data_IF_914745230240
#
_entry.id   IF_914745230240
#
_cell.length_a   1.000
_cell.length_b   1.000
_cell.length_c   1.000
_cell.angle_alpha   90.00
_cell.angle_beta   90.00
_cell.angle_gamma   90.00
#
_symmetry.space_group_name_H-M   'P 1'
#
loop_
_entity.id
_entity.type
_entity.pdbx_description
1 polymer ?
#
# COMPACT_ATOMS: atom_id res chain seq x y z
N UNK A 1 -25.79 4.47 7.27
CA UNK A 1 -24.71 5.62 7.32
C UNK A 1 -23.32 5.05 7.23
N UNK A 2 -22.38 5.93 6.31
CA UNK A 2 -20.72 4.97 6.23
C UNK A 2 -20.64 5.41 7.73
N UNK A 3 -19.51 4.22 7.56
CA UNK A 3 -18.71 3.98 9.24
C UNK A 3 -17.88 5.18 8.83
N UNK A 4 -16.97 5.74 9.78
CA UNK A 4 -15.60 6.59 9.86
C UNK A 4 -14.77 5.77 9.31
N UNK A 5 -14.10 5.83 7.93
CA UNK A 5 -12.30 5.16 7.51
C UNK A 5 -11.58 5.55 8.67
N UNK A 6 -10.73 4.94 9.15
CA UNK A 6 -9.12 4.90 9.91
C UNK A 6 -8.18 4.59 8.87
N UNK A 7 -7.73 5.41 8.43
CA UNK A 7 -6.45 5.08 7.97
C UNK A 7 -5.17 5.41 8.51
N UNK A 8 -4.16 4.94 9.07
CA UNK A 8 -2.90 4.62 9.92
C UNK A 8 -1.61 4.31 8.40
N UNK A 9 -1.08 5.12 8.14
CA UNK A 9 -0.37 5.70 6.77
C UNK A 9 1.33 4.52 7.59
N UNK A 10 1.53 3.72 6.82
CA UNK A 10 2.45 2.82 6.53
C UNK A 10 2.83 1.61 5.27
N UNK A 11 2.42 2.02 4.19
CA UNK A 11 2.71 1.28 3.17
C UNK A 11 1.64 0.24 2.35
N UNK A 12 1.54 -1.05 2.72
CA UNK A 12 0.98 -1.91 1.64
C UNK A 12 -0.80 -2.37 2.15
N UNK A 13 -1.60 -3.02 1.38
CA UNK A 13 -2.65 -3.56 1.20
C UNK A 13 -4.19 -3.11 2.97
N UNK A 14 -5.15 -2.56 2.11
CA UNK A 14 -6.05 -2.39 3.09
C UNK A 14 -7.34 -3.38 3.60
N UNK A 15 -7.01 -3.95 4.90
CA UNK A 15 -7.90 -4.64 5.75
C UNK A 15 -9.44 -4.22 6.25
N UNK A 16 -10.69 -3.96 5.41
CA UNK A 16 -11.77 -3.79 5.56
C UNK A 16 -12.33 -4.89 6.39
N UNK A 17 -12.40 -5.20 7.48
CA UNK A 17 -12.87 -6.38 8.67
C UNK A 17 -13.62 -5.64 9.38
N UNK A 18 -15.30 -6.46 9.05
CA UNK A 18 -16.03 -6.34 10.06
C UNK A 18 -15.61 -7.24 11.92
N UNK A 19 -16.01 -6.44 12.42
CA UNK A 19 -15.85 -7.03 13.65
C UNK A 19 -16.97 -7.57 14.01
N UNK A 20 -18.00 -8.77 13.39
CA UNK A 20 -18.26 -9.57 13.30
C UNK A 20 -18.52 -11.03 12.66
N UNK A 21 -17.84 -10.28 11.37
CA UNK A 21 -17.27 -11.49 10.62
C UNK A 21 -15.90 -12.17 10.68
N UNK A 22 -15.80 -13.39 10.15
CA UNK A 22 -14.38 -14.01 9.97
C UNK A 22 -13.49 -13.58 9.08
N UNK A 23 -12.11 -13.87 9.21
CA UNK A 23 -11.39 -13.43 8.19
C UNK A 23 -11.09 -13.35 7.17
N UNK A 24 -12.25 -13.91 6.03
CA UNK A 24 -12.51 -14.28 5.37
C UNK A 24 -12.89 -12.78 4.16
N UNK A 25 -13.48 -11.95 5.00
CA UNK A 25 -14.10 -10.63 4.26
C UNK A 25 -12.71 -9.51 4.36
N UNK A 26 -11.92 -10.19 5.08
CA UNK A 26 -10.22 -9.19 4.79
C UNK A 26 -9.94 -8.94 3.25
N UNK A 27 -9.75 -7.41 2.83
CA UNK A 27 -8.91 -7.04 0.97
C UNK A 27 -8.14 -7.24 1.37
N UNK A 28 -7.80 -7.63 0.18
CA UNK A 28 -5.99 -7.29 -0.26
C UNK A 28 -5.87 -6.12 -1.45
N UNK A 29 -5.42 -5.27 -1.50
CA UNK A 29 -5.26 -4.13 -2.62
C UNK A 29 -3.53 -3.34 -2.50
N UNK A 30 -2.82 -3.38 -3.56
CA UNK A 30 -1.84 -2.25 -3.90
C UNK A 30 -2.13 -0.53 -3.00
N UNK A 31 -1.03 0.03 -2.91
CA UNK A 31 -1.28 1.16 -2.29
C UNK A 31 0.37 1.94 -2.03
N UNK A 32 -0.07 3.27 -2.68
CA UNK A 32 1.32 4.13 -2.66
C UNK A 32 0.79 4.83 -1.43
N UNK A 33 2.00 4.86 -0.34
CA UNK A 33 2.09 5.54 1.07
C UNK A 33 3.61 6.73 0.54
N UNK A 34 2.87 7.40 -0.21
CA UNK A 34 4.44 8.66 -0.05
C UNK A 34 5.30 9.15 1.28
N UNK A 35 6.35 9.24 1.26
CA UNK A 35 7.02 9.63 2.51
C UNK A 35 7.99 10.82 1.53
N UNK A 36 8.12 12.31 2.14
CA UNK A 36 8.81 12.90 1.99
C UNK A 36 10.37 13.04 2.70
N UNK A 37 11.24 12.52 2.17
CA UNK A 37 12.75 12.40 2.94
C UNK A 37 13.02 13.26 3.19
N UNK A 38 12.79 14.34 2.83
CA UNK A 38 13.26 15.92 3.37
C UNK A 38 12.71 16.13 4.97
N UNK A 39 11.34 16.10 4.89
CA UNK A 39 10.62 15.97 6.17
C UNK A 39 10.75 15.33 7.31
N UNK A 40 11.32 13.59 6.63
CA UNK A 40 11.65 12.77 7.89
C UNK A 40 12.46 12.93 9.01
N UNK A 41 13.45 14.21 8.67
CA UNK A 41 14.22 14.34 9.70
C UNK A 41 13.83 15.48 10.90
N UNK A 42 12.40 15.79 10.12
CA UNK A 42 11.54 16.30 11.47
C UNK A 42 10.48 15.59 12.39
N UNK A 43 10.29 13.97 11.88
CA UNK A 43 9.76 13.25 12.35
C UNK A 43 8.92 11.98 11.24
N UNK A 44 8.60 10.74 11.13
CA UNK A 44 8.07 10.16 10.24
C UNK A 44 6.20 10.27 10.25
N UNK A 45 5.70 11.13 10.80
CA UNK A 45 4.54 11.69 11.20
C UNK A 45 4.38 12.72 10.32
N UNK A 46 5.24 13.29 9.97
CA UNK A 46 5.21 14.88 9.26
C UNK A 46 5.20 14.46 7.34
N UNK A 47 6.69 13.54 7.29
CA UNK A 47 6.46 12.84 5.68
C UNK A 47 5.67 12.25 5.47
N UNK A 48 5.00 11.76 6.26
CA UNK A 48 3.39 10.46 5.86
C UNK A 48 2.10 11.45 5.41
N UNK A 49 2.13 13.03 6.13
CA UNK A 49 0.78 13.44 6.35
C UNK A 49 1.48 14.66 5.31
N UNK A 50 2.78 14.92 4.33
CA UNK A 50 2.65 15.64 3.27
C UNK A 50 2.20 15.28 2.07
N UNK A 51 1.47 14.06 1.94
CA UNK A 51 0.97 13.44 0.48
C UNK A 51 0.00 12.82 1.23
N UNK A 52 -1.02 12.25 0.07
CA UNK A 52 -2.33 11.48 0.29
C UNK A 52 -1.89 10.20 0.51
N UNK A 53 -2.24 9.12 0.93
CA UNK A 53 -2.23 7.39 0.42
C UNK A 53 -2.91 7.34 -0.43
N UNK A 54 -2.56 6.40 -1.65
CA UNK A 54 -3.49 6.34 -3.01
C UNK A 54 -3.21 4.91 -2.81
N UNK A 55 -4.65 4.12 -3.07
CA UNK A 55 -5.03 2.86 -3.03
C UNK A 55 -5.45 2.54 -4.48
N UNK A 56 -5.35 1.08 -4.73
CA UNK A 56 -5.48 0.51 -5.65
C UNK A 56 -7.09 0.66 -6.23
N UNK A 57 -7.51 0.85 -7.37
CA UNK A 57 -8.63 0.47 -7.45
C UNK A 57 -9.47 -0.50 -7.40
N UNK A 58 -9.16 -1.60 -6.93
CA UNK A 58 -9.11 -3.59 -7.34
C UNK A 58 -8.90 -3.88 -5.53
N UNK A 59 -9.99 -4.44 -5.33
CA UNK A 59 -8.64 -5.52 -4.26
C UNK A 59 -9.63 -7.21 -4.34
N UNK A 60 -8.95 -8.11 -3.60
CA UNK A 60 -9.19 -8.96 -4.28
C UNK A 60 -9.65 -9.43 -2.18
N UNK A 61 -10.53 -10.74 -2.09
CA UNK A 61 -10.73 -10.85 -0.97
C UNK A 61 -9.26 -11.74 -0.12
N UNK A 62 -8.83 -11.73 0.96
CA UNK A 62 -7.25 -12.34 1.50
C UNK A 62 -7.18 -13.76 1.08
N UNK A 63 -8.49 -14.17 1.49
CA UNK A 63 -8.88 -15.37 1.45
C UNK A 63 -9.00 -16.65 0.19
N UNK A 64 -9.31 -15.47 -1.20
CA UNK A 64 -8.96 -16.41 -2.47
C UNK A 64 -7.89 -15.96 -2.59
N UNK A 65 -6.65 -15.53 -1.92
CA UNK A 65 -5.33 -15.43 -2.81
C UNK A 65 -4.03 -16.29 -1.54
N UNK A 66 -4.88 -16.81 -0.34
CA UNK A 66 -3.91 -16.57 0.93
C UNK A 66 -3.28 -18.22 0.88
N UNK A 67 -3.31 -19.11 0.01
CA UNK A 67 -2.69 -20.57 -0.54
C UNK A 67 -1.50 -20.01 -1.07
N UNK A 68 -1.41 -18.78 -2.00
CA UNK A 68 -0.25 -18.58 -3.11
C UNK A 68 -0.24 -17.19 -2.37
N UNK A 69 -0.09 -16.51 -1.54
CA UNK A 69 0.02 -14.95 -1.14
C UNK A 69 1.38 -14.49 -1.65
N UNK A 70 2.31 -15.47 -0.83
CA UNK A 70 4.00 -15.03 -1.12
C UNK A 70 4.75 -15.35 -2.48
N UNK A 71 3.65 -16.20 -3.60
CA UNK A 71 4.37 -15.70 -4.79
C UNK A 71 3.50 -14.79 -5.40
N UNK A 72 2.76 -13.91 -4.71
CA UNK A 72 1.83 -12.66 -5.78
C UNK A 72 3.09 -11.59 -5.69
N UNK A 73 3.35 -11.10 -6.68
CA UNK A 73 4.43 -10.22 -7.47
C UNK A 73 3.89 -8.62 -7.15
N UNK A 74 4.53 -7.70 -6.69
CA UNK A 74 4.85 -6.41 -6.62
C UNK A 74 5.98 -5.48 -7.42
N UNK A 75 5.27 -5.39 -8.25
CA UNK A 75 5.85 -3.83 -9.01
C UNK A 75 5.57 -2.57 -9.05
N UNK A 76 6.41 -2.21 -9.09
CA UNK A 76 6.26 -0.46 -9.10
C UNK A 76 7.21 0.32 -10.28
N UNK A 77 6.69 1.61 -10.87
CA UNK A 77 7.09 2.06 -12.45
C UNK A 77 7.09 3.42 -12.10
N UNK A 78 7.72 4.02 -12.20
CA UNK A 78 7.80 5.91 -12.58
C UNK A 78 8.15 6.20 -13.74
N UNK A 79 7.87 7.44 -14.19
CA UNK A 79 7.61 8.50 -15.21
C UNK A 79 7.08 7.29 -16.68
N UNK A 80 7.08 8.53 -17.72
CA UNK A 80 5.90 8.21 -18.52
C UNK A 80 7.45 6.95 -19.00
N UNK A 81 8.56 7.05 -19.31
CA UNK A 81 9.56 5.40 -19.30
C UNK A 81 9.18 4.23 -18.52
N UNK A 82 8.10 4.50 -17.65
CA UNK A 82 7.65 3.08 -17.14
C UNK A 82 8.94 2.42 -16.12
N UNK A 83 10.02 3.11 -15.52
CA UNK A 83 11.09 2.86 -15.31
C UNK A 83 10.92 2.01 -13.73
N UNK A 84 11.57 0.93 -13.96
CA UNK A 84 11.25 -0.38 -12.67
C UNK A 84 12.18 0.51 -11.55
N UNK A 85 11.26 0.59 -10.00
CA UNK A 85 11.96 1.12 -9.46
C UNK A 85 11.49 -0.02 -7.83
N UNK A 86 10.63 -0.97 -7.98
CA UNK A 86 10.38 -1.70 -7.17
C UNK A 86 10.13 -3.28 -7.86
N UNK A 87 10.34 -4.35 -7.68
CA UNK A 87 10.41 -5.68 -8.59
C UNK A 87 9.98 -6.97 -7.15
N UNK A 88 9.11 -7.36 -6.40
CA UNK A 88 9.26 -8.49 -5.53
C UNK A 88 8.07 -9.17 -4.86
N UNK A 89 8.49 -10.25 -4.38
CA UNK A 89 7.08 -11.10 -4.10
C UNK A 89 6.48 -10.82 -2.58
N UNK A 90 5.47 -10.95 -2.51
CA UNK A 90 4.75 -10.65 -0.88
C UNK A 90 5.73 -11.62 -0.05
N UNK A 91 6.39 -12.38 -0.30
CA UNK A 91 6.98 -13.33 0.49
C UNK A 91 8.19 -12.48 1.07
N UNK A 92 8.44 -11.27 0.49
CA UNK A 92 10.19 -10.07 1.22
C UNK A 92 8.98 -9.15 2.37
N UNK A 93 7.93 -9.16 2.83
CA UNK A 93 7.10 -8.94 3.41
C UNK A 93 6.64 -9.51 4.68
N UNK A 94 6.20 -8.80 6.08
CA UNK A 94 5.04 -10.00 6.57
C UNK A 94 3.91 -9.98 6.41
N UNK A 95 3.98 -11.26 6.92
CA UNK A 95 2.06 -11.44 6.21
C UNK A 95 0.99 -10.76 6.52
N UNK A 96 0.06 -10.83 6.05
CA UNK A 96 -1.24 -10.23 6.43
C UNK A 96 -1.43 -10.89 7.99
N UNK A 97 -1.53 -12.14 8.34
CA UNK A 97 -1.79 -12.73 9.68
C UNK A 97 -1.20 -12.34 10.64
N UNK A 98 -0.13 -11.38 10.41
CA UNK A 98 0.81 -10.93 11.61
C UNK A 98 0.21 -9.65 11.65
N UNK A 99 -0.43 -8.77 10.78
CA UNK A 99 -0.69 -7.43 10.82
C UNK A 99 -2.37 -7.56 11.57
N UNK A 100 -2.95 -8.55 10.96
CA UNK A 100 -4.11 -9.00 11.50
C UNK A 100 -4.26 -9.18 13.03
N UNK A 101 -3.32 -9.75 13.56
CA UNK A 101 -3.56 -9.72 14.94
C UNK A 101 -2.46 -8.65 15.78
N UNK A 102 -1.56 -8.49 15.32
CA UNK A 102 -1.37 -6.99 15.89
C UNK A 102 -2.78 -5.83 15.94
N UNK A 103 -3.47 -6.17 15.05
CA UNK A 103 -4.62 -4.61 14.63
C UNK A 103 -5.63 -5.42 15.95
N UNK A 104 -6.15 -7.01 16.39
CA UNK A 104 -6.59 -7.26 17.20
C UNK A 104 -6.16 -7.12 19.03
N UNK A 105 -4.33 -7.74 19.21
CA UNK A 105 -4.37 -6.90 20.42
C UNK A 105 -4.78 -5.37 20.60
N UNK A 106 -4.35 -4.52 19.59
CA UNK A 106 -4.70 -3.41 19.73
C UNK A 106 -6.09 -2.94 19.96
N UNK A 107 -7.45 -3.92 19.97
CA UNK A 107 -8.87 -3.04 19.26
C UNK A 107 -8.75 -2.44 18.44
N UNK A 108 -7.72 -1.98 16.84
CA UNK A 108 -7.77 -1.69 16.02
C UNK A 108 -8.60 -2.37 14.87
N UNK A 109 -8.36 -3.69 15.18
CA UNK A 109 -9.59 -4.44 13.88
C UNK A 109 -10.65 -4.63 13.74
N UNK A 110 -11.32 -3.98 12.76
CA UNK A 110 -12.80 -3.35 12.94
C UNK A 110 -13.28 -2.87 10.74
N UNK A 111 -14.36 -2.59 10.64
CA UNK A 111 -15.07 -2.42 9.46
C UNK A 111 -14.80 -1.06 9.43
N UNK A 112 -13.56 -0.71 8.32
CA UNK A 112 -12.99 0.65 7.96
C UNK A 112 -11.78 1.20 8.57
N UNK A 113 -11.16 0.12 9.07
CA UNK A 113 -9.82 -0.10 9.31
C UNK A 113 -8.81 -0.15 8.04
N UNK A 114 -8.08 0.93 7.54
CA UNK A 114 -7.06 0.66 6.63
C UNK A 114 -6.11 0.65 7.29
N UNK A 115 -5.29 -0.99 7.46
CA UNK A 115 -3.77 -0.99 7.70
C UNK A 115 -2.61 -0.81 6.80
N UNK A 116 -1.61 -0.46 6.68
CA UNK A 116 -1.07 -0.41 5.23
C UNK A 116 0.30 -0.87 5.52
N UNK A 117 1.23 -2.01 5.62
CA UNK A 117 2.05 -3.00 5.72
C UNK A 117 3.49 -3.07 6.10
N UNK A 118 3.84 -2.86 4.34
CA UNK A 118 5.34 -2.75 4.36
C UNK A 118 5.34 -1.86 2.88
N UNK A 119 7.25 -2.04 2.52
CA UNK A 119 7.13 -1.96 1.29
C UNK A 119 8.79 -2.83 1.26
N UNK A 120 9.05 -2.88 0.30
CA UNK A 120 10.33 -3.52 -0.40
C UNK A 120 11.14 -2.62 -0.43
N UNK A 121 12.85 -2.86 -0.96
CA UNK A 121 13.90 -2.16 -1.25
C UNK A 121 13.80 -1.36 -2.43
N UNK A 122 14.10 -0.37 -2.44
CA UNK A 122 13.80 0.55 -3.78
C UNK A 122 14.76 -0.19 -4.61
N UNK A 123 14.95 -0.22 -6.04
CA UNK A 123 16.50 0.08 -7.07
C UNK A 123 17.62 1.01 -6.42
N UNK A 124 18.63 0.51 -6.13
CA UNK A 124 19.64 1.96 -6.11
C UNK A 124 19.89 2.64 -7.32
N UNK A 125 19.92 3.89 -7.00
CA UNK A 125 20.66 5.01 -8.08
C UNK A 125 19.37 5.23 -9.30
N UNK A 126 17.80 4.77 -9.07
CA UNK A 126 16.94 5.02 -9.91
C UNK A 126 15.92 6.41 -8.81
N UNK A 127 15.79 7.28 -10.00
CA UNK A 127 15.25 8.81 -9.15
C UNK A 127 13.65 8.27 -9.15
N UNK A 128 13.14 8.72 -7.99
CA UNK A 128 11.94 8.25 -7.29
C UNK A 128 10.92 9.92 -7.39
N UNK A 129 11.49 10.98 -7.96
CA UNK A 129 10.79 11.97 -8.23
C UNK A 129 10.24 12.35 -9.19
N UNK A 130 9.08 11.44 -9.64
CA UNK A 130 8.64 11.58 -11.37
C UNK A 130 7.36 11.97 -11.32
N UNK A 131 6.86 12.27 -12.50
CA UNK A 131 5.48 13.10 -13.11
C UNK A 131 4.59 12.16 -12.65
N UNK A 132 4.42 11.08 -12.70
CA UNK A 132 3.65 9.69 -12.83
C UNK A 132 4.68 8.56 -12.14
N UNK A 133 3.78 7.82 -10.87
CA UNK A 133 3.41 6.76 -10.71
C UNK A 133 2.81 5.43 -11.33
N UNK A 134 3.02 4.39 -10.89
CA UNK A 134 2.30 3.10 -11.42
C UNK A 134 2.71 2.23 -10.42
N UNK A 135 2.10 1.33 -9.51
CA UNK A 135 2.41 0.20 -8.35
C UNK A 135 1.11 -0.93 -8.79
N UNK A 136 1.66 -2.25 -8.98
CA UNK A 136 0.86 -3.54 -9.87
C UNK A 136 1.44 -4.53 -8.87
N UNK A 137 0.11 -5.11 -8.75
CA UNK A 137 0.32 -6.50 -7.54
C UNK A 137 -0.77 -7.53 -8.75
N UNK A 138 0.21 -8.54 -8.70
CA UNK A 138 0.00 -9.63 -9.82
C UNK A 138 0.06 -10.73 -9.29
N UNK A 139 -0.98 -11.50 -9.77
CA UNK A 139 -1.30 -12.95 -9.31
C UNK A 139 -1.07 -13.62 -10.63
N UNK A 140 0.27 -14.33 -11.48
CA UNK A 140 1.00 -15.08 -12.45
C UNK A 140 -0.28 -16.25 -12.04
N UNK A 141 -0.61 -16.84 -11.45
CA UNK A 141 -1.24 -18.17 -11.66
C UNK A 141 -2.77 -17.99 -12.38
N UNK A 142 -3.50 -17.09 -11.08
CA UNK A 142 -5.00 -16.54 -11.78
C UNK A 142 -4.70 -15.51 -13.17
N UNK A 143 -3.66 -15.10 -13.74
CA UNK A 143 -3.31 -14.26 -14.78
C UNK A 143 -4.48 -12.70 -14.75
N UNK A 144 -4.65 -12.09 -13.08
CA UNK A 144 -5.26 -11.11 -12.52
C UNK A 144 -3.70 -10.81 -11.80
N UNK A 145 -4.50 -9.36 -12.05
CA UNK A 145 -3.80 -8.39 -11.05
C UNK A 145 -4.83 -6.71 -10.45
N UNK A 146 -4.15 -6.07 -9.79
CA UNK A 146 -4.80 -5.02 -8.94
C UNK A 146 -3.34 -3.90 -8.94
N UNK A 147 -3.56 -2.85 -9.44
CA UNK A 147 -3.23 -1.51 -9.92
C UNK A 147 -3.52 -0.56 -8.95
N UNK A 148 -2.85 0.51 -8.31
CA UNK A 148 -2.85 1.62 -8.66
C UNK A 148 -1.58 2.72 -9.76
N UNK A 149 -2.14 4.00 -10.38
CA UNK A 149 -1.52 4.25 -11.09
C UNK A 149 -2.30 6.05 -11.17
N UNK A 150 -1.10 7.04 -11.25
CA UNK A 150 -1.67 8.59 -10.84
C UNK A 150 -0.69 9.26 -11.55
N UNK A 151 -0.81 10.23 -12.06
CA UNK A 151 0.45 11.72 -12.57
C UNK A 151 0.67 12.71 -11.06
N UNK A 152 1.52 13.03 -10.66
CA UNK A 152 2.29 13.88 -9.78
C UNK A 152 2.55 15.32 -9.70
N UNK A 153 1.61 16.14 -9.58
CA UNK A 153 1.19 17.35 -9.71
C UNK A 153 2.48 18.01 -8.60
N UNK A 154 3.63 18.79 -8.70
CA UNK A 154 4.33 19.28 -7.95
C UNK A 154 4.31 20.57 -7.59
N UNK A 155 3.67 20.73 -6.10
CA UNK A 155 3.23 22.06 -5.29
C UNK A 155 3.83 23.09 -5.75
N UNK A 156 3.26 24.52 -5.79
CA UNK A 156 3.73 25.89 -6.23
C UNK A 156 4.82 26.01 -4.96
N UNK A 157 5.83 26.92 -5.09
CA UNK A 157 6.80 27.20 -4.54
C UNK A 157 5.91 28.02 -3.06
N UNK A 158 6.09 27.83 -1.67
CA UNK A 158 5.34 28.63 -0.95
C UNK A 158 5.43 30.54 -1.32
N UNK A 159 4.61 30.85 -0.92
CA UNK A 159 5.05 32.68 -0.96
C UNK A 159 5.14 32.93 0.29
N UNK A 160 6.46 33.52 0.49
CA UNK A 160 7.21 34.17 1.31
C UNK A 160 8.47 34.25 1.36
#
# INVERSE_FOLDING_TARGET
MASPIRVRTTATAGYDADATHEDRDVLLTVACDHTDRALEVHGVAWSKNASPDVLGTKAWRLADVADRLDDLRRVARVAAARTVIQDSTLAALLPPSYWIDVLRERGEYRTGTVLISGTVPMVEGVDQFADRWEVELIDDTAGDSTTVAYDVEVMPAPIG
#
